data_IF_031650920432
#
_entry.id   IF_031650920432
#
_cell.length_a   1.000
_cell.length_b   1.000
_cell.length_c   1.000
_cell.angle_alpha   90.00
_cell.angle_beta   90.00
_cell.angle_gamma   90.00
#
_symmetry.space_group_name_H-M   'P 1'
#
loop_
_entity.id
_entity.type
_entity.pdbx_description
1 polymer ?
#
# COMPACT_ATOMS: atom_id res chain seq x y z
N UNK A 1 1.06 -0.13 18.63
CA UNK A 1 1.43 -0.58 17.13
C UNK A 1 0.61 0.42 16.17
N UNK A 2 1.22 0.90 15.28
CA UNK A 2 0.58 1.91 14.44
C UNK A 2 1.20 1.67 13.23
N UNK A 3 -0.28 1.04 12.04
CA UNK A 3 0.56 0.91 10.79
C UNK A 3 -0.65 1.73 9.55
N UNK A 4 -0.23 1.72 8.92
CA UNK A 4 -0.31 2.97 7.54
C UNK A 4 0.05 1.97 5.95
N UNK A 5 -2.15 1.57 5.78
CA UNK A 5 -2.02 0.75 4.15
C UNK A 5 -2.25 1.79 3.11
N UNK A 6 -1.12 1.92 1.98
CA UNK A 6 -1.42 2.99 1.18
C UNK A 6 -1.97 2.37 -0.24
N UNK A 7 -3.33 2.07 -0.38
CA UNK A 7 -4.43 1.53 -1.24
C UNK A 7 -5.01 2.37 -1.95
N UNK A 8 -4.39 2.74 -3.33
CA UNK A 8 -5.80 3.97 -3.59
C UNK A 8 -6.16 3.37 -5.34
N UNK A 9 -5.71 1.88 -5.47
CA UNK A 9 -5.72 1.67 -6.74
C UNK A 9 -7.70 1.29 -6.80
N UNK A 10 -7.41 0.01 -7.46
CA UNK A 10 -9.02 -0.68 -8.11
C UNK A 10 -9.82 -1.16 -6.91
N UNK A 11 -10.93 -0.79 -6.93
CA UNK A 11 -11.71 -1.28 -5.78
C UNK A 11 -11.42 -2.45 -5.68
N UNK A 12 -11.53 -3.49 -6.57
CA UNK A 12 -11.48 -5.42 -6.45
C UNK A 12 -9.71 -5.48 -5.93
N UNK A 13 -8.66 -4.63 -6.04
CA UNK A 13 -8.22 -4.47 -5.13
C UNK A 13 -7.85 -4.05 -3.68
N UNK A 14 -8.07 -2.87 -3.48
CA UNK A 14 -8.98 -3.08 -2.11
C UNK A 14 -9.66 -3.84 -1.06
N UNK A 15 -10.64 -4.54 -1.80
CA UNK A 15 -10.88 -5.92 -1.38
C UNK A 15 -10.36 -6.97 -0.76
N UNK A 16 -9.13 -7.04 -1.71
CA UNK A 16 -8.21 -8.23 -1.71
C UNK A 16 -7.10 -7.69 -0.27
N UNK A 17 -7.32 -6.53 -0.05
CA UNK A 17 -6.66 -5.88 1.40
C UNK A 17 -7.01 -6.37 2.33
N UNK A 18 -8.49 -5.95 2.48
CA UNK A 18 -9.16 -6.33 3.72
C UNK A 18 -9.04 -7.39 4.84
N UNK A 19 -8.29 -8.45 4.04
CA UNK A 19 -7.78 -10.06 4.80
C UNK A 19 -6.57 -9.41 5.79
N UNK A 20 -6.04 -8.87 4.76
CA UNK A 20 -4.49 -7.91 5.71
C UNK A 20 -4.48 -7.49 6.95
N UNK A 21 -5.46 -6.67 6.65
CA UNK A 21 -6.19 -5.63 7.54
C UNK A 21 -6.65 -6.75 9.25
N UNK A 22 -7.54 -7.69 8.61
CA UNK A 22 -8.00 -8.41 9.70
C UNK A 22 -7.15 -9.11 10.10
N UNK A 23 -5.85 -10.34 9.37
CA UNK A 23 -4.95 -10.41 10.12
C UNK A 23 -4.07 -9.51 11.07
N UNK A 24 -3.77 -8.36 10.57
CA UNK A 24 -3.00 -7.68 11.56
C UNK A 24 -3.40 -7.44 12.78
N UNK A 25 -5.13 -7.41 12.64
CA UNK A 25 -6.11 -7.35 13.90
C UNK A 25 -6.08 -8.45 14.65
N UNK A 26 -5.69 -9.41 14.26
CA UNK A 26 -5.82 -11.09 14.78
C UNK A 26 -4.30 -11.17 15.75
N UNK A 27 -3.15 -10.73 14.93
CA UNK A 27 -1.96 -10.79 15.15
C UNK A 27 -1.50 -9.48 16.33
N UNK A 28 -2.28 -8.94 16.52
CA UNK A 28 -2.47 -7.93 17.69
C UNK A 28 -3.41 -6.60 17.65
N UNK A 29 -4.68 -6.95 18.78
CA UNK A 29 -5.27 -6.21 18.68
C UNK A 29 -6.18 -4.78 19.02
N UNK A 30 -4.82 -4.31 19.51
CA UNK A 30 -4.38 -3.23 19.90
C UNK A 30 -3.64 -2.49 18.78
N UNK A 31 -3.50 -2.84 17.59
CA UNK A 31 -2.70 -2.24 16.26
C UNK A 31 -3.63 -1.30 15.77
N UNK A 32 -3.49 -0.42 15.51
CA UNK A 32 -4.09 0.79 15.32
C UNK A 32 -3.96 0.59 13.37
N UNK A 33 -5.01 0.78 12.63
CA UNK A 33 -4.32 0.99 11.25
C UNK A 33 -5.50 1.49 10.77
N UNK A 34 -4.77 2.85 9.90
CA UNK A 34 -4.89 3.54 9.38
C UNK A 34 -5.03 3.48 7.80
N UNK A 35 -5.63 3.82 6.84
CA UNK A 35 -5.79 3.55 5.03
C UNK A 35 -5.55 4.48 4.61
N UNK A 36 -4.79 5.13 3.37
CA UNK A 36 -5.06 5.62 2.54
C UNK A 36 -5.54 5.38 1.05
N UNK A 37 -6.38 5.90 0.88
CA UNK A 37 -7.63 5.36 -0.49
C UNK A 37 -7.85 5.89 -1.18
N UNK A 38 -8.65 5.73 -2.51
CA UNK A 38 -9.11 6.93 -3.31
C UNK A 38 -10.57 7.25 -2.66
N UNK A 39 -11.07 7.74 -3.44
CA UNK A 39 -12.87 8.25 -3.76
C UNK A 39 -13.69 7.83 -3.80
N UNK A 40 -13.31 6.08 -4.48
CA UNK A 40 -14.11 5.37 -4.95
C UNK A 40 -13.77 4.13 -3.75
N UNK A 41 -12.82 3.86 -3.27
CA UNK A 41 -12.68 3.09 -2.21
C UNK A 41 -12.95 3.41 -0.80
N UNK A 42 -13.58 4.64 -0.80
CA UNK A 42 -13.76 5.62 0.89
C UNK A 42 -15.18 4.56 1.28
N UNK A 43 -16.02 3.72 0.32
CA UNK A 43 -17.68 3.64 0.83
C UNK A 43 -16.99 2.10 1.45
N UNK A 44 -16.12 1.15 1.13
CA UNK A 44 -15.64 -0.34 1.19
C UNK A 44 -15.02 0.07 2.92
N UNK A 45 -13.56 0.86 2.84
CA UNK A 45 -13.07 1.19 4.20
C UNK A 45 -13.83 1.90 5.68
N UNK A 46 -14.91 2.51 5.05
CA UNK A 46 -15.77 3.19 6.21
C UNK A 46 -16.85 2.19 6.78
N UNK A 47 -17.39 1.07 6.43
CA UNK A 47 -17.68 -0.03 6.43
C UNK A 47 -17.39 -1.52 6.69
N UNK A 48 -15.78 -1.17 7.29
CA UNK A 48 -14.75 -1.97 7.81
C UNK A 48 -14.26 -1.34 9.16
N UNK A 49 -14.63 -1.92 10.12
CA UNK A 49 -14.75 -1.59 11.62
C UNK A 49 -13.23 -1.70 11.83
N UNK A 50 -12.54 -2.36 11.32
CA UNK A 50 -11.07 -2.25 11.90
C UNK A 50 -10.03 -1.82 11.48
N UNK A 51 -10.82 -0.51 10.40
CA UNK A 51 -9.53 0.62 9.92
C UNK A 51 -10.06 1.58 11.12
N UNK A 52 -9.02 2.41 11.60
CA UNK A 52 -9.08 3.31 12.87
C UNK A 52 -8.94 4.60 11.85
N UNK A 53 -8.04 5.11 10.63
CA UNK A 53 -8.59 6.38 9.92
C UNK A 53 -8.51 6.65 8.45
N UNK A 54 -9.41 7.02 7.48
CA UNK A 54 -9.40 6.77 6.55
C UNK A 54 -8.72 8.07 5.95
N UNK A 55 -7.80 8.33 5.09
CA UNK A 55 -7.29 9.24 4.35
C UNK A 55 -7.37 9.36 2.92
N UNK A 56 -8.25 10.37 2.19
CA UNK A 56 -8.65 10.11 1.06
C UNK A 56 -7.50 11.05 0.00
N UNK A 57 -7.02 10.63 -0.80
CA UNK A 57 -5.90 10.89 -1.60
C UNK A 57 -7.67 10.97 -2.91
N UNK A 58 -7.30 12.35 -3.66
CA UNK A 58 -7.74 13.30 -4.55
C UNK A 58 -6.21 13.58 -5.55
N UNK A 59 -6.80 13.09 -7.01
CA UNK A 59 -5.62 13.44 -8.01
C UNK A 59 -5.19 14.98 -8.38
N UNK A 60 -4.77 15.55 -6.83
CA UNK A 60 -4.92 16.96 -6.87
C UNK A 60 -3.52 17.30 -6.13
N UNK A 61 -2.61 17.51 -6.26
CA UNK A 61 -0.82 17.61 -6.00
C UNK A 61 -1.45 18.74 -4.47
N UNK A 62 -1.28 19.41 -4.13
CA UNK A 62 -2.24 20.11 -2.81
C UNK A 62 -2.71 19.26 -1.87
N UNK A 63 -3.23 18.18 -2.36
CA UNK A 63 -4.39 16.96 -1.45
C UNK A 63 -3.05 16.01 -1.16
N UNK A 64 -1.72 15.89 -1.77
CA UNK A 64 -0.88 15.26 -1.51
C UNK A 64 -0.44 15.32 -0.52
N UNK A 65 -0.13 16.22 -1.00
CA UNK A 65 1.05 17.41 0.80
C UNK A 65 0.14 17.51 1.58
N UNK A 66 -0.58 17.55 1.98
CA UNK A 66 -2.00 17.61 2.76
C UNK A 66 -1.90 16.30 3.37
N UNK A 67 -2.15 15.40 2.88
CA UNK A 67 -1.81 13.72 3.20
C UNK A 67 -0.77 13.79 3.64
N UNK A 68 0.56 13.57 3.05
CA UNK A 68 1.60 13.45 3.52
C UNK A 68 2.13 14.41 4.92
N UNK A 69 1.52 15.75 4.83
CA UNK A 69 1.89 16.35 6.59
C UNK A 69 0.89 15.58 7.30
N UNK A 70 -0.26 15.32 7.12
CA UNK A 70 -1.25 14.13 7.94
C UNK A 70 -1.00 13.46 8.61
N UNK A 71 0.24 12.13 7.31
CA UNK A 71 0.40 10.83 7.96
C UNK A 71 1.53 10.95 8.81
N UNK A 72 2.87 12.71 8.44
CA UNK A 72 3.94 12.35 9.10
C UNK A 72 3.69 13.20 10.79
N UNK A 73 2.65 13.30 11.20
CA UNK A 73 2.07 13.89 12.51
C UNK A 73 1.30 12.62 13.45
N UNK A 74 0.96 11.53 12.79
CA UNK A 74 0.81 10.45 13.10
C UNK A 74 2.08 9.47 13.67
N UNK A 75 3.35 9.21 13.52
CA UNK A 75 3.67 8.72 13.74
C UNK A 75 3.73 7.18 13.78
N UNK A 76 3.93 6.55 12.00
CA UNK A 76 3.56 5.32 12.11
C UNK A 76 4.86 4.56 12.52
N UNK A 77 4.73 3.17 12.66
CA UNK A 77 5.46 1.80 13.23
C UNK A 77 5.92 1.34 11.73
N UNK A 78 4.48 1.23 10.54
CA UNK A 78 4.58 0.66 9.33
C UNK A 78 4.31 1.20 8.58
N UNK A 79 4.74 1.91 7.08
CA UNK A 79 3.64 1.69 5.94
C UNK A 79 4.24 0.92 4.69
N UNK A 80 3.32 0.24 4.58
CA UNK A 80 2.75 -0.56 3.66
C UNK A 80 2.23 0.10 1.96
N UNK A 81 2.94 0.22 1.39
CA UNK A 81 2.33 -0.10 -0.07
C UNK A 81 1.92 -1.13 -0.62
N UNK A 82 0.80 -0.97 -1.20
CA UNK A 82 0.06 -1.84 -1.72
C UNK A 82 0.27 -1.69 -3.60
N UNK A 83 -0.19 -0.31 -3.87
CA UNK A 83 -0.49 0.21 -4.53
C UNK A 83 0.84 1.29 -5.38
N UNK A 84 1.36 0.14 -6.49
CA UNK A 84 3.04 1.11 -6.91
C UNK A 84 2.60 2.05 -8.03
N UNK A 85 2.22 3.65 -7.57
CA UNK A 85 1.87 4.28 -8.33
C UNK A 85 2.92 5.26 -7.86
N UNK A 86 3.52 5.77 -8.79
CA UNK A 86 4.20 7.39 -8.57
C UNK A 86 3.80 8.28 -7.15
N UNK A 87 2.44 8.78 -6.97
CA UNK A 87 1.58 9.13 -6.35
C UNK A 87 1.98 8.80 -4.81
N UNK A 88 1.62 7.12 -5.03
CA UNK A 88 1.59 6.24 -3.32
C UNK A 88 2.95 6.30 -2.96
N UNK A 89 4.19 6.09 -3.60
CA UNK A 89 5.46 5.73 -3.80
C UNK A 89 6.01 7.25 -2.81
N UNK A 90 5.67 8.52 -3.30
CA UNK A 90 5.62 9.39 -2.88
C UNK A 90 5.29 10.27 -1.32
N UNK A 91 3.66 9.59 -1.67
CA UNK A 91 3.41 9.45 -0.06
C UNK A 91 4.32 8.80 0.69
N UNK A 92 4.99 7.58 0.64
CA UNK A 92 5.15 7.16 1.58
C UNK A 92 6.59 7.16 1.80
N UNK A 93 7.29 7.86 0.71
CA UNK A 93 8.89 8.25 1.09
C UNK A 93 9.09 9.42 2.27
N UNK A 94 7.87 9.98 2.20
CA UNK A 94 7.30 11.88 2.62
C UNK A 94 6.85 11.49 3.81
N UNK A 95 6.57 10.71 4.08
CA UNK A 95 5.31 10.09 5.24
C UNK A 95 6.48 9.56 6.50
N UNK A 96 6.44 10.19 7.75
CA UNK A 96 6.73 9.38 9.33
C UNK A 96 6.52 8.16 9.42
N UNK A 97 7.39 7.48 9.30
CA UNK A 97 7.56 5.77 10.04
C UNK A 97 8.74 4.78 9.60
N UNK A 98 8.99 4.52 10.98
CA UNK A 98 9.80 3.58 11.70
C UNK A 98 10.24 2.52 10.42
N UNK A 99 9.56 1.64 9.40
CA UNK A 99 9.59 1.32 8.97
C UNK A 99 8.54 1.48 7.66
N UNK A 100 9.22 1.01 5.78
CA UNK A 100 8.52 1.09 4.82
C UNK A 100 8.66 -0.09 3.93
N UNK A 101 7.69 -0.78 3.30
CA UNK A 101 7.20 -1.66 2.76
C UNK A 101 6.44 -1.20 1.53
N UNK A 102 7.20 -2.07 0.22
CA UNK A 102 6.60 -1.25 -1.25
C UNK A 102 6.72 -2.97 -1.83
N UNK A 103 5.32 -3.04 -2.45
CA UNK A 103 4.92 -3.82 -3.23
C UNK A 103 4.73 -3.97 -4.68
N UNK A 104 5.94 -4.33 -5.31
CA UNK A 104 5.81 -3.97 -6.96
C UNK A 104 5.50 -5.70 -7.83
N UNK A 105 4.09 -5.35 -8.22
CA UNK A 105 3.84 -6.54 -9.38
C UNK A 105 4.64 -6.06 -11.00
N UNK A 106 5.71 -7.19 -11.67
CA UNK A 106 5.85 -6.85 -12.32
C UNK A 106 4.95 -6.97 -13.79
N UNK A 107 4.26 -7.93 -13.89
CA UNK A 107 3.28 -7.10 -15.08
C UNK A 107 2.32 -6.24 -14.92
N UNK A 108 2.15 -5.37 -14.06
CA UNK A 108 1.95 -3.77 -14.43
C UNK A 108 2.80 -2.95 -15.41
N UNK A 109 3.96 -3.42 -15.71
CA UNK A 109 5.04 -2.45 -16.33
C UNK A 109 5.24 -3.11 -17.85
N UNK A 110 4.35 -3.85 -18.45
CA UNK A 110 4.52 -4.69 -19.62
C UNK A 110 4.79 -4.17 -20.59
N UNK A 111 4.62 -3.18 -21.30
CA UNK A 111 4.58 -1.83 -21.66
C UNK A 111 5.53 -0.90 -22.20
N UNK A 112 6.07 -0.96 -20.25
CA UNK A 112 6.43 0.33 -19.48
C UNK A 112 7.87 0.18 -18.83
N UNK A 113 9.03 -0.04 -19.44
CA UNK A 113 10.51 0.14 -18.77
C UNK A 113 11.22 1.06 -17.86
N UNK A 114 10.86 2.33 -18.23
CA UNK A 114 11.34 3.33 -18.01
C UNK A 114 10.26 3.45 -16.42
N UNK A 115 9.44 3.45 -16.32
CA UNK A 115 8.33 3.46 -15.11
C UNK A 115 8.97 2.55 -14.15
N UNK A 116 8.70 1.23 -14.76
CA UNK A 116 9.80 -0.26 -14.01
C UNK A 116 11.18 0.46 -13.03
N UNK A 117 11.82 0.88 -14.01
CA UNK A 117 13.27 0.94 -13.25
C UNK A 117 13.38 2.08 -12.31
N UNK A 118 12.25 3.46 -12.54
CA UNK A 118 12.47 4.08 -11.44
C UNK A 118 11.10 3.88 -10.25
N UNK A 119 10.63 3.22 -10.18
CA UNK A 119 9.70 2.76 -8.91
C UNK A 119 10.81 1.18 -8.18
N UNK A 120 11.05 0.72 -8.92
CA UNK A 120 12.31 -0.01 -8.44
C UNK A 120 13.29 0.71 -7.90
N UNK A 121 13.82 1.84 -8.44
CA UNK A 121 15.20 2.31 -7.59
C UNK A 121 14.71 3.28 -6.72
N UNK A 122 13.54 3.73 -6.46
CA UNK A 122 12.77 4.39 -5.43
C UNK A 122 12.56 3.62 -4.36
N UNK A 123 12.33 2.59 -4.45
CA UNK A 123 11.55 1.03 -3.71
C UNK A 123 12.79 0.72 -3.18
N UNK A 124 13.99 0.69 -3.85
CA UNK A 124 15.33 -0.32 -3.06
C UNK A 124 16.02 1.23 -2.38
N UNK A 125 15.78 2.42 -2.59
CA UNK A 125 16.13 3.49 -1.84
C UNK A 125 15.79 3.67 -0.40
N UNK A 126 14.60 4.01 -0.72
CA UNK A 126 13.64 4.35 -0.01
C UNK A 126 12.72 3.59 1.50
N UNK A 127 12.59 2.02 0.92
CA UNK A 127 12.08 1.34 1.23
C UNK A 127 12.80 0.34 2.26
N UNK A 128 12.54 0.00 3.25
CA UNK A 128 12.90 -0.95 4.09
C UNK A 128 13.20 -2.54 3.72
N UNK A 129 11.44 -2.44 3.02
CA UNK A 129 11.39 -4.19 2.54
C UNK A 129 10.61 -3.46 0.86
N UNK A 130 11.08 -3.90 -0.16
CA UNK A 130 10.80 -4.11 -1.64
C UNK A 130 10.79 -5.32 -2.24
N UNK A 131 9.37 -5.69 -1.88
CA UNK A 131 9.02 -6.86 -1.98
C UNK A 131 8.22 -6.90 -3.91
N UNK A 132 9.44 -7.91 -5.05
CA UNK A 132 8.90 -7.35 -6.58
C UNK A 132 8.31 -8.83 -6.73
N UNK A 133 7.26 -8.93 -7.38
CA UNK A 133 6.36 -10.22 -7.65
C UNK A 133 6.17 -10.31 -8.92
N UNK A 134 6.76 -11.40 -9.65
CA UNK A 134 6.62 -12.01 -11.19
C UNK A 134 5.68 -12.65 -11.10
N UNK A 135 4.66 -12.52 -11.52
CA UNK A 135 3.28 -13.50 -11.92
C UNK A 135 3.84 -14.38 -13.22
N UNK A 136 5.04 -14.54 -13.72
CA UNK A 136 5.13 -15.39 -14.58
C UNK A 136 5.98 -16.94 -13.49
N UNK A 137 6.28 -16.88 -12.40
CA UNK A 137 6.55 -17.50 -11.95
C UNK A 137 5.74 -18.15 -10.64
N UNK A 138 4.23 -17.29 -10.55
CA UNK A 138 3.01 -18.80 -10.61
C UNK A 138 3.18 -19.14 -11.24
N UNK A 139 2.71 -19.36 -12.35
CA UNK A 139 2.61 -20.39 -13.48
C UNK A 139 3.41 -21.39 -13.35
N UNK A 140 5.25 -20.86 -13.08
CA UNK A 140 5.70 -22.51 -13.09
C UNK A 140 6.13 -23.34 -12.49
N UNK A 141 5.83 -22.92 -11.21
CA UNK A 141 5.48 -23.57 -9.69
C UNK A 141 3.96 -24.42 -9.27
N UNK A 142 3.48 -24.58 -10.31
CA UNK A 142 2.09 -24.95 -10.17
C UNK A 142 1.26 -24.88 -8.80
N UNK A 143 1.20 -24.04 -7.81
CA UNK A 143 1.33 -23.71 -6.52
C UNK A 143 0.45 -22.17 -6.72
N UNK A 144 -1.48 -22.25 -7.15
CA UNK A 144 -1.91 -21.32 -6.76
C UNK A 144 -2.03 -20.75 -5.41
N UNK A 145 -0.93 -19.87 -5.21
CA UNK A 145 -0.55 -19.05 -3.91
C UNK A 145 -1.78 -17.56 -4.68
N UNK A 146 -2.50 -17.47 -3.76
CA UNK A 146 -3.84 -16.31 -3.49
C UNK A 146 -2.87 -15.40 -3.47
N UNK A 147 -3.49 -13.57 -3.99
CA UNK A 147 -3.15 -12.76 -3.69
C UNK A 147 -2.64 -11.80 -2.30
N UNK A 148 -3.72 -12.73 -1.40
CA UNK A 148 -4.10 -12.31 -0.13
C UNK A 148 -2.91 -13.26 0.88
N UNK A 149 -2.30 -14.05 -0.08
CA UNK A 149 -1.09 -14.48 0.70
C UNK A 149 0.38 -14.19 0.77
N UNK A 150 0.31 -13.36 -0.25
CA UNK A 150 1.51 -12.65 -0.31
C UNK A 150 1.55 -10.95 0.43
N UNK A 151 0.10 -10.66 0.71
CA UNK A 151 0.45 -9.24 1.06
C UNK A 151 0.12 -9.41 2.61
#
# INVERSE_FOLDING_TARGET
MKICLVRNDKMGDMILTLPVVQGLKQANQDCKIDIVCSQKNQKICKKYKSINKIFLLQNKFYQVLKIISKLRNEDYDYIFTFSPGIISILISIFSKSKRKSLLIFKSRYKNNNKSKFFDTILGKIFFTHCLIIDRQLRYSKKIPIHQTEIM
#
